data_IF_506504074131
#
_entry.id   IF_506504074131
#
_cell.length_a   1.000
_cell.length_b   1.000
_cell.length_c   1.000
_cell.angle_alpha   90.00
_cell.angle_beta   90.00
_cell.angle_gamma   90.00
#
_symmetry.space_group_name_H-M   'P 1'
#
loop_
_entity.id
_entity.type
_entity.pdbx_description
1 polymer ?
#
# COMPACT_ATOMS: atom_id res chain seq x y z
N UNK A 1 25.76 -7.44 1.67
CA UNK A 1 25.23 -6.31 2.49
C UNK A 1 24.40 -6.71 3.13
N UNK A 2 24.50 -5.87 4.73
CA UNK A 2 23.96 -6.26 5.71
C UNK A 2 22.72 -4.76 5.35
N UNK A 3 21.84 -4.41 5.62
CA UNK A 3 20.73 -3.83 5.49
C UNK A 3 19.83 -3.55 7.35
N UNK A 4 20.09 -2.25 7.32
CA UNK A 4 18.74 -2.04 8.42
C UNK A 4 17.60 -1.22 8.20
N UNK A 5 15.89 -2.03 8.46
CA UNK A 5 14.82 -1.09 7.93
C UNK A 5 14.36 -0.72 9.06
N UNK A 6 14.21 0.74 9.04
CA UNK A 6 13.84 1.14 9.74
C UNK A 6 12.20 1.97 9.77
N UNK A 7 11.55 1.24 10.53
CA UNK A 7 9.99 0.92 10.11
C UNK A 7 9.04 2.71 10.74
N UNK A 8 7.75 2.98 10.09
CA UNK A 8 7.24 4.25 11.21
C UNK A 8 7.05 4.11 12.50
N UNK A 9 7.61 5.18 13.74
CA UNK A 9 7.20 5.03 14.98
C UNK A 9 5.49 4.27 14.81
N UNK A 10 5.03 3.34 16.01
CA UNK A 10 3.79 2.81 15.48
C UNK A 10 3.74 2.07 14.28
N UNK A 11 4.13 2.02 13.65
CA UNK A 11 3.52 1.14 12.73
C UNK A 11 4.14 -0.41 13.24
N UNK A 12 2.42 -1.25 13.00
CA UNK A 12 2.72 -2.40 13.83
C UNK A 12 2.93 -3.30 12.67
N UNK A 13 4.03 -4.39 13.35
CA UNK A 13 4.76 -5.53 12.33
C UNK A 13 4.31 -6.67 13.40
N UNK A 14 2.76 -6.93 13.61
CA UNK A 14 2.38 -8.09 13.75
C UNK A 14 1.93 -9.01 13.03
N UNK A 15 1.30 -9.99 12.96
CA UNK A 15 0.58 -10.77 12.37
C UNK A 15 -1.14 -10.34 13.22
N UNK A 16 -1.63 -9.93 12.05
CA UNK A 16 -3.14 -9.46 11.96
C UNK A 16 -3.49 -8.23 12.34
N UNK A 17 -2.84 -7.63 12.55
CA UNK A 17 -2.64 -5.88 13.26
C UNK A 17 -1.45 -5.32 12.19
N UNK A 18 -0.85 -5.85 11.00
CA UNK A 18 0.49 -4.99 10.31
C UNK A 18 -0.33 -4.14 9.20
N UNK A 19 -0.12 -3.12 9.25
CA UNK A 19 -0.18 -2.27 8.13
C UNK A 19 -0.14 -1.91 6.84
N UNK A 20 -0.21 -1.31 5.89
CA UNK A 20 0.41 -1.21 4.24
C UNK A 20 2.05 -1.57 4.91
N UNK A 21 2.72 -0.51 5.31
CA UNK A 21 4.23 -0.48 5.60
C UNK A 21 4.71 -2.38 6.06
N UNK A 22 4.25 -2.60 6.78
CA UNK A 22 4.95 -3.33 7.40
C UNK A 22 4.36 -4.85 6.92
N UNK A 23 3.43 -5.06 5.91
CA UNK A 23 3.30 -5.71 4.97
C UNK A 23 3.93 -6.16 3.93
N UNK A 24 4.23 -4.85 3.10
CA UNK A 24 5.22 -4.59 2.28
C UNK A 24 6.65 -5.12 2.63
N UNK A 25 7.41 -4.72 3.81
CA UNK A 25 8.45 -5.12 4.40
C UNK A 25 8.62 -6.32 4.43
N UNK A 26 7.93 -6.79 4.79
CA UNK A 26 7.73 -8.57 5.90
C UNK A 26 7.58 -9.12 4.21
N UNK A 27 6.57 -8.92 2.95
CA UNK A 27 6.83 -9.50 1.92
C UNK A 27 7.74 -9.58 1.00
N UNK A 28 8.45 -8.65 0.94
CA UNK A 28 9.79 -8.10 -0.16
C UNK A 28 11.10 -8.60 0.56
N UNK A 29 11.10 -8.59 1.78
CA UNK A 29 12.21 -9.26 2.61
C UNK A 29 12.54 -10.49 2.67
N UNK A 30 11.28 -11.38 2.89
CA UNK A 30 10.72 -12.58 3.01
C UNK A 30 11.52 -13.26 1.34
N UNK A 31 11.79 -12.35 0.76
CA UNK A 31 12.21 -12.93 -1.00
C UNK A 31 13.42 -12.14 -1.45
N UNK A 32 13.63 -11.07 -0.57
CA UNK A 32 14.82 -10.86 -0.90
C UNK A 32 16.26 -11.58 -0.91
N UNK A 33 17.37 -11.35 -1.43
CA UNK A 33 18.59 -11.91 -2.25
C UNK A 33 19.21 -11.72 -0.92
N UNK A 34 19.42 -9.98 -0.09
CA UNK A 34 19.45 -9.83 1.49
C UNK A 34 19.06 -10.42 2.95
N UNK A 35 17.67 -11.12 3.02
CA UNK A 35 17.07 -11.26 3.84
C UNK A 35 17.81 -11.90 5.22
N UNK A 36 18.72 -13.01 5.43
CA UNK A 36 19.34 -13.19 6.47
C UNK A 36 20.45 -12.15 6.83
N UNK A 37 20.43 -10.77 5.95
CA UNK A 37 21.38 -10.11 6.52
C UNK A 37 20.67 -8.47 6.85
N UNK A 38 19.44 -8.87 6.43
CA UNK A 38 17.96 -7.29 6.62
C UNK A 38 17.94 -7.73 8.09
N UNK A 39 17.76 -6.30 8.86
CA UNK A 39 17.55 -6.29 10.47
C UNK A 39 16.02 -5.18 10.01
N UNK A 40 15.19 -5.34 10.54
CA UNK A 40 13.66 -4.65 10.68
C UNK A 40 13.52 -4.42 12.20
N UNK A 41 13.15 -2.59 12.20
CA UNK A 41 13.37 -1.95 13.60
C UNK A 41 11.89 -1.35 13.42
N UNK A 42 11.26 -1.42 14.54
CA UNK A 42 9.77 -0.79 14.88
C UNK A 42 9.58 -0.38 16.45
N UNK A 43 8.78 -0.62 16.56
CA UNK A 43 8.19 0.06 18.38
C UNK A 43 6.77 -1.10 18.76
N UNK A 44 6.82 -2.28 18.17
CA UNK A 44 5.53 -2.65 18.30
C UNK A 44 5.56 -4.13 19.40
N UNK A 45 5.36 -3.68 20.69
CA UNK A 45 5.78 -4.85 21.03
C UNK A 45 4.33 -5.90 21.35
N UNK A 46 5.38 -7.62 20.64
CA UNK A 46 4.38 -8.31 19.77
C UNK A 46 4.84 -9.72 19.98
N UNK A 47 4.45 -10.62 20.35
CA UNK A 47 5.17 -12.22 20.90
C UNK A 47 4.99 -12.87 19.45
N UNK A 48 4.10 -12.17 18.46
CA UNK A 48 4.44 -12.56 17.11
C UNK A 48 4.48 -11.52 15.76
N UNK A 49 6.25 -11.52 16.01
CA UNK A 49 6.18 -10.29 14.65
C UNK A 49 6.07 -11.32 13.13
N UNK A 50 6.01 -10.34 12.22
CA UNK A 50 6.17 -11.04 10.92
C UNK A 50 6.96 -11.58 10.42
N UNK A 51 8.38 -11.14 11.19
CA UNK A 51 9.85 -11.70 10.82
C UNK A 51 10.93 -11.91 11.80
N UNK A 52 11.36 -13.00 12.01
CA UNK A 52 12.31 -13.41 12.90
C UNK A 52 13.44 -12.11 13.05
N UNK A 53 13.49 -11.68 11.96
CA UNK A 53 14.75 -10.65 12.03
C UNK A 53 14.04 -9.13 12.70
N UNK A 54 13.08 -9.21 13.45
CA UNK A 54 12.51 -8.06 13.80
C UNK A 54 12.87 -7.60 15.15
N UNK A 55 13.39 -6.23 15.50
CA UNK A 55 14.01 -5.61 16.31
C UNK A 55 12.97 -4.86 17.25
N UNK A 56 12.52 -4.57 18.32
CA UNK A 56 11.59 -4.00 18.88
C UNK A 56 12.58 -2.78 19.40
N UNK A 57 12.09 -1.43 19.04
CA UNK A 57 13.01 -0.60 20.02
C UNK A 57 12.11 0.26 21.27
N UNK A 58 12.99 -0.12 22.20
CA UNK A 58 12.17 -0.23 23.57
C UNK A 58 12.27 1.21 23.84
N UNK A 59 11.43 2.33 24.14
CA UNK A 59 12.03 3.72 24.20
C UNK A 59 11.30 3.99 25.69
N UNK A 60 12.90 4.40 26.52
CA UNK A 60 12.69 4.76 27.88
C UNK A 60 12.27 6.14 27.98
N UNK A 61 10.98 6.16 28.84
CA UNK A 61 10.31 7.60 29.46
C UNK A 61 10.91 8.86 29.37
N UNK A 62 11.62 9.72 28.84
CA UNK A 62 12.38 10.59 28.78
C UNK A 62 10.95 12.17 28.54
N UNK A 63 10.48 12.44 29.51
CA UNK A 63 9.42 13.42 29.58
C UNK A 63 9.59 14.92 29.05
N UNK A 64 11.30 14.91 28.91
CA UNK A 64 11.43 15.96 27.97
C UNK A 64 11.50 15.87 26.43
N UNK A 65 11.54 14.73 25.61
CA UNK A 65 11.47 14.19 24.50
C UNK A 65 10.76 13.76 23.46
N UNK A 66 10.17 14.43 22.55
CA UNK A 66 9.07 13.80 21.70
C UNK A 66 8.97 11.82 21.34
N UNK A 67 8.49 11.08 21.61
CA UNK A 67 8.61 9.67 21.26
C UNK A 67 9.63 9.24 19.82
N UNK A 68 8.99 10.14 18.96
CA UNK A 68 9.28 9.91 17.51
C UNK A 68 10.55 10.67 17.66
N UNK A 69 11.55 11.62 18.36
CA UNK A 69 12.94 11.03 18.30
C UNK A 69 13.88 10.59 19.47
N UNK A 70 13.28 10.34 20.91
CA UNK A 70 13.52 9.14 21.24
C UNK A 70 13.45 7.51 20.70
N UNK A 71 12.86 7.27 19.44
CA UNK A 71 12.66 6.45 18.70
C UNK A 71 14.12 6.31 17.63
N UNK A 72 13.92 7.84 16.94
CA UNK A 72 15.27 7.76 16.42
C UNK A 72 16.84 7.26 16.68
N UNK A 73 16.50 8.00 18.50
CA UNK A 73 18.25 8.00 18.96
C UNK A 73 18.33 6.61 19.52
N UNK A 74 17.49 5.79 19.63
CA UNK A 74 17.32 4.51 20.01
C UNK A 74 17.94 3.31 18.94
N UNK A 75 17.17 3.96 17.71
CA UNK A 75 17.68 3.00 16.32
C UNK A 75 19.40 3.39 16.18
N UNK A 76 19.53 4.47 16.49
CA UNK A 76 20.82 5.02 15.97
C UNK A 76 21.64 4.14 16.93
N UNK A 77 21.40 4.07 18.17
CA UNK A 77 22.37 3.04 19.15
C UNK A 77 22.74 1.55 18.99
N UNK A 78 21.24 0.76 18.45
CA UNK A 78 21.17 -0.35 17.70
C UNK A 78 22.40 -0.22 16.36
N UNK A 79 22.26 0.68 15.48
CA UNK A 79 22.55 0.36 13.92
C UNK A 79 24.34 0.98 14.59
N UNK A 80 24.92 1.63 15.57
CA UNK A 80 26.07 2.14 15.32
C UNK A 80 26.72 0.47 15.90
N UNK A 81 26.10 -0.22 16.39
CA UNK A 81 26.55 -1.70 17.07
C UNK A 81 26.41 -2.79 15.91
N UNK A 82 25.31 -2.45 15.03
CA UNK A 82 24.87 -3.80 14.02
C UNK A 82 26.05 -3.20 12.87
N UNK A 83 26.15 -2.05 12.49
CA UNK A 83 26.99 -1.29 11.64
C UNK A 83 26.78 -1.80 9.90
N UNK A 84 25.45 -1.64 9.83
CA UNK A 84 24.77 -1.98 8.55
C UNK A 84 25.26 -1.07 7.53
N UNK A 85 25.45 -1.61 6.07
CA UNK A 85 26.06 -1.09 4.84
C UNK A 85 25.14 0.24 4.09
N UNK A 86 23.73 -0.08 4.63
CA UNK A 86 22.37 0.43 3.70
C UNK A 86 21.49 0.44 5.31
N UNK A 87 20.91 1.89 5.05
CA UNK A 87 19.37 1.91 6.24
C UNK A 87 18.84 2.46 5.44
N UNK A 88 17.52 1.76 5.35
CA UNK A 88 16.16 2.05 4.56
C UNK A 88 15.21 2.60 5.38
N UNK A 89 14.61 3.62 5.22
CA UNK A 89 13.52 4.79 6.22
C UNK A 89 12.59 4.98 5.98
N UNK A 90 11.33 4.35 6.54
CA UNK A 90 10.06 4.23 5.34
C UNK A 90 9.13 5.43 6.09
N UNK A 91 9.01 5.98 5.26
CA UNK A 91 7.16 6.86 5.25
C UNK A 91 7.76 7.76 6.28
N UNK A 92 9.03 8.38 6.51
CA UNK A 92 9.61 9.43 7.73
C UNK A 92 10.54 9.81 7.91
N UNK A 93 10.61 11.22 6.45
CA UNK A 93 11.33 11.59 5.88
C UNK A 93 12.44 12.31 7.17
N UNK A 94 11.48 12.96 7.61
CA UNK A 94 11.90 13.89 9.14
C UNK A 94 13.25 12.80 9.76
N UNK A 95 12.85 12.06 10.07
CA UNK A 95 14.05 10.97 10.43
C UNK A 95 15.65 11.11 9.87
N UNK A 96 15.51 11.52 8.78
CA UNK A 96 17.20 11.41 7.92
C UNK A 96 17.70 12.99 8.24
N UNK A 97 17.55 13.54 8.92
CA UNK A 97 18.37 14.79 9.71
C UNK A 97 19.14 14.24 10.90
N UNK A 98 18.00 13.48 11.60
CA UNK A 98 18.77 13.09 12.94
C UNK A 98 20.09 12.05 12.50
N UNK A 99 19.41 10.80 11.76
CA UNK A 99 20.29 10.13 11.06
C UNK A 99 21.70 10.37 10.70
N UNK A 100 21.75 11.54 9.60
CA UNK A 100 22.87 12.36 9.32
C UNK A 100 23.76 12.24 10.04
N UNK A 101 22.95 12.99 10.86
CA UNK A 101 24.12 13.53 11.99
C UNK A 101 24.79 12.92 13.28
N UNK A 102 24.42 11.82 12.84
CA UNK A 102 25.02 10.88 14.19
C UNK A 102 25.37 9.55 13.42
N UNK A 103 25.59 9.44 11.92
CA UNK A 103 25.63 8.28 11.04
C UNK A 103 26.26 8.44 9.72
N UNK A 104 27.72 8.14 9.74
CA UNK A 104 27.55 8.27 7.97
C UNK A 104 27.45 6.88 7.20
N UNK A 105 26.06 7.11 6.66
CA UNK A 105 25.81 5.50 5.94
C UNK A 105 25.45 5.59 4.76
N UNK A 106 25.19 5.14 4.12
CA UNK A 106 24.05 4.89 2.80
C UNK A 106 22.82 4.86 3.41
N UNK A 107 21.55 5.41 3.12
CA UNK A 107 20.44 5.61 2.93
C UNK A 107 19.55 5.69 1.80
N UNK A 108 18.53 5.11 1.72
CA UNK A 108 17.16 4.98 1.43
C UNK A 108 16.53 5.60 1.88
N UNK A 109 15.12 6.38 1.01
CA UNK A 109 13.91 7.13 1.71
C UNK A 109 12.93 6.16 1.03
N UNK A 110 11.94 5.75 1.86
CA UNK A 110 10.64 4.90 1.16
C UNK A 110 9.73 5.83 0.98
N UNK A 111 8.73 6.65 0.48
CA UNK A 111 6.85 7.01 0.21
C UNK A 111 6.17 5.66 0.04
N UNK A 112 5.50 5.45 1.22
CA UNK A 112 4.03 5.04 0.93
C UNK A 112 2.90 5.82 0.87
N UNK A 113 2.96 7.00 1.28
CA UNK A 113 2.00 7.83 1.22
C UNK A 113 2.41 9.15 0.22
N UNK A 114 1.52 10.11 -0.12
CA UNK A 114 1.87 11.40 -0.75
C UNK A 114 2.77 12.43 0.25
N UNK A 115 3.83 12.23 -0.40
CA UNK A 115 4.96 13.27 -0.03
C UNK A 115 4.67 14.62 0.23
N UNK A 116 3.91 15.40 -0.33
CA UNK A 116 3.12 16.62 0.09
C UNK A 116 2.90 16.76 1.24
N UNK A 117 2.22 15.62 1.85
CA UNK A 117 1.42 15.35 2.84
C UNK A 117 2.11 14.99 4.59
N UNK A 118 3.55 15.00 4.35
CA UNK A 118 4.18 14.42 5.18
C UNK A 118 5.39 15.33 5.92
N UNK A 119 5.27 15.64 7.02
CA UNK A 119 6.20 16.62 7.56
C UNK A 119 7.72 16.05 7.00
N UNK A 120 8.48 16.95 6.70
CA UNK A 120 10.51 16.63 6.42
C UNK A 120 10.30 16.59 4.62
N UNK A 121 8.96 16.85 3.94
CA UNK A 121 8.47 16.53 2.82
C UNK A 121 7.36 17.53 2.06
N UNK A 122 7.02 18.22 3.06
CA UNK A 122 6.53 18.98 2.32
C UNK A 122 6.70 20.22 1.82
N UNK A 123 7.92 20.83 2.26
CA UNK A 123 8.40 22.11 1.97
C UNK A 123 9.44 22.19 0.60
N UNK A 124 9.40 22.53 -0.62
CA UNK A 124 10.35 22.81 -1.63
C UNK A 124 11.91 22.38 -0.80
N UNK A 125 12.39 23.15 0.40
CA UNK A 125 13.76 23.26 0.99
C UNK A 125 13.60 22.22 1.78
N UNK A 126 12.45 21.24 2.36
CA UNK A 126 13.10 20.36 2.93
C UNK A 126 13.36 18.94 1.91
N UNK A 127 12.74 19.00 0.37
CA UNK A 127 12.45 17.50 -0.43
C UNK A 127 13.95 18.12 -0.92
N UNK A 128 14.42 19.28 -1.01
CA UNK A 128 15.96 19.83 -1.98
C UNK A 128 17.03 18.89 -0.75
N UNK A 129 16.45 19.18 1.15
CA UNK A 129 17.57 19.02 1.88
C UNK A 129 17.87 17.34 1.91
N UNK A 130 16.23 16.51 1.48
CA UNK A 130 15.91 14.84 1.23
C UNK A 130 17.42 14.54 0.05
N UNK A 131 17.03 15.43 -1.16
CA UNK A 131 17.69 15.21 -2.30
C UNK A 131 19.17 15.38 -2.42
N UNK A 132 19.70 15.86 -1.36
CA UNK A 132 20.97 16.37 -0.90
C UNK A 132 21.44 15.17 0.31
N UNK A 133 20.61 14.41 0.92
CA UNK A 133 21.18 13.69 1.99
C UNK A 133 21.02 12.02 1.84
N UNK A 134 20.02 11.74 1.23
CA UNK A 134 20.10 10.91 0.87
C UNK A 134 20.58 10.27 -0.40
N UNK A 135 20.90 8.79 -0.56
CA UNK A 135 21.45 8.09 -1.69
C UNK A 135 20.59 8.08 -2.66
N UNK A 136 19.36 7.28 -2.33
CA UNK A 136 17.81 7.20 -3.13
C UNK A 136 16.73 7.25 -2.75
N UNK A 137 15.88 7.60 -3.16
CA UNK A 137 14.48 8.07 -2.70
C UNK A 137 13.74 7.50 -3.47
N UNK A 138 12.87 6.37 -3.06
CA UNK A 138 11.76 5.15 -3.43
C UNK A 138 10.16 5.37 -3.25
N UNK A 139 9.93 5.43 -4.38
CA UNK A 139 8.16 5.87 -4.44
C UNK A 139 7.41 4.54 -4.67
N UNK A 140 6.56 4.53 -4.06
CA UNK A 140 5.05 3.20 -4.61
C UNK A 140 4.38 3.61 -5.40
N UNK A 141 4.89 4.60 -6.21
CA UNK A 141 3.87 4.98 -7.94
C UNK A 141 4.46 5.97 -8.45
N UNK A 142 4.11 6.21 -9.73
CA UNK A 142 4.89 7.21 -10.04
C UNK A 142 4.42 8.58 -10.44
N UNK A 143 2.83 8.23 -9.25
CA UNK A 143 1.95 9.49 -8.90
C UNK A 143 3.19 10.44 -8.12
N UNK A 144 3.46 9.22 -6.69
CA UNK A 144 3.87 9.75 -5.63
C UNK A 144 5.69 9.83 -6.12
N UNK A 145 5.91 9.92 -7.09
CA UNK A 145 7.33 10.76 -7.33
C UNK A 145 6.28 11.97 -8.17
N UNK A 146 5.70 12.16 -9.09
CA UNK A 146 5.56 13.52 -9.71
C UNK A 146 5.35 14.25 -8.67
N UNK A 147 4.60 13.61 -7.37
CA UNK A 147 4.13 14.45 -6.57
C UNK A 147 5.60 15.33 -5.61
N UNK A 148 6.41 14.64 -5.52
CA UNK A 148 7.84 14.90 -4.92
C UNK A 148 8.64 15.60 -5.92
N UNK A 149 8.02 15.97 -6.85
CA UNK A 149 9.04 16.75 -8.07
C UNK A 149 7.92 18.18 -8.18
N UNK A 150 6.89 17.83 -8.09
CA UNK A 150 6.33 19.27 -7.90
C UNK A 150 7.47 20.49 -7.33
N UNK A 151 7.37 21.51 -8.49
CA UNK A 151 8.13 22.63 -7.98
C UNK A 151 9.68 22.54 -7.93
N UNK A 152 10.21 21.42 -7.69
CA UNK A 152 11.60 21.23 -7.90
C UNK A 152 12.25 21.43 -8.89
N UNK A 153 13.44 22.18 -9.07
CA UNK A 153 14.34 22.20 -10.38
C UNK A 153 15.41 21.26 -10.57
N UNK A 154 15.93 20.93 -11.72
CA UNK A 154 16.59 19.84 -12.22
C UNK A 154 15.80 18.59 -12.16
N UNK A 155 14.71 17.90 -13.21
CA UNK A 155 14.40 16.74 -13.34
C UNK A 155 15.24 15.70 -13.70
N UNK A 156 15.89 15.86 -14.38
CA UNK A 156 16.87 14.92 -14.69
C UNK A 156 18.09 14.39 -13.34
N UNK A 157 18.39 14.93 -12.43
CA UNK A 157 18.85 14.30 -10.90
C UNK A 157 17.84 13.90 -10.29
N UNK A 158 16.35 14.22 -10.26
CA UNK A 158 15.70 13.80 -9.78
C UNK A 158 15.34 12.46 -9.86
N UNK A 159 15.25 12.33 -11.75
CA UNK A 159 15.33 10.72 -11.98
C UNK A 159 16.09 9.99 -11.41
N UNK A 160 17.49 10.52 -11.72
CA UNK A 160 18.56 9.66 -10.96
C UNK A 160 18.72 9.09 -9.88
N UNK A 161 18.01 9.88 -8.99
CA UNK A 161 18.28 9.53 -7.21
C UNK A 161 16.90 8.93 -6.72
N UNK A 162 16.00 8.76 -7.44
CA UNK A 162 14.93 8.26 -7.43
C UNK A 162 14.60 6.86 -8.12
N UNK A 163 13.74 6.43 -7.63
CA UNK A 163 13.32 5.23 -8.55
C UNK A 163 11.64 4.78 -7.94
N UNK A 164 10.36 4.23 -8.58
CA UNK A 164 9.56 3.91 -8.41
C UNK A 164 9.28 1.95 -7.74
N UNK A 165 8.47 1.75 -7.04
CA UNK A 165 9.01 0.23 -6.25
C UNK A 165 7.71 0.39 -6.23
N UNK A 166 6.66 -0.44 -7.25
CA UNK A 166 5.82 -0.52 -6.92
C UNK A 166 5.21 -1.96 -5.30
N UNK A 167 4.00 -1.59 -4.88
CA UNK A 167 3.86 -2.47 -3.78
C UNK A 167 3.75 -4.03 -4.43
N UNK A 168 3.46 -5.26 -3.74
CA UNK A 168 3.41 -6.36 -4.25
C UNK A 168 2.17 -7.52 -3.67
N UNK A 169 1.97 -8.36 -4.43
CA UNK A 169 1.12 -9.82 -3.43
C UNK A 169 1.29 -10.72 -4.13
N UNK A 170 1.04 -11.54 -3.49
CA UNK A 170 0.63 -13.17 -3.62
C UNK A 170 0.41 -13.61 -4.88
N UNK A 171 1.11 -14.28 -6.14
CA UNK A 171 -0.03 -14.62 -7.23
C UNK A 171 -0.41 -16.27 -6.61
N UNK A 172 -1.33 -16.89 -6.77
CA UNK A 172 -1.89 -18.13 -6.59
C UNK A 172 -2.88 -18.34 -7.73
N UNK A 173 -2.86 -19.79 -7.91
CA UNK A 173 -3.95 -20.53 -8.82
C UNK A 173 -5.08 -20.23 -8.64
N UNK A 174 -5.63 -19.44 -9.86
CA UNK A 174 -6.98 -19.46 -9.85
C UNK A 174 -7.65 -20.10 -10.51
N UNK A 175 -9.23 -20.51 -10.17
CA UNK A 175 -10.39 -21.24 -10.95
C UNK A 175 -10.80 -20.55 -11.01
N UNK A 176 -11.17 -20.05 -12.84
CA UNK A 176 -12.43 -19.24 -12.53
C UNK A 176 -13.56 -19.29 -12.78
N UNK A 177 -13.66 -20.93 -13.09
CA UNK A 177 -15.08 -21.65 -12.73
C UNK A 177 -15.63 -21.23 -11.47
N UNK A 178 -14.91 -21.15 -10.62
CA UNK A 178 -15.61 -21.08 -9.16
C UNK A 178 -15.39 -19.60 -8.59
N UNK A 179 -15.63 -18.51 -9.67
CA UNK A 179 -16.06 -17.07 -9.60
C UNK A 179 -17.71 -17.21 -9.03
N UNK A 180 -18.21 -16.51 -8.33
CA UNK A 180 -19.00 -16.30 -7.82
C UNK A 180 -19.72 -14.69 -7.90
N UNK A 181 -20.98 -14.80 -7.77
CA UNK A 181 -21.47 -13.43 -8.47
C UNK A 181 -21.38 -12.53 -7.47
N UNK A 182 -20.54 -12.22 -6.76
CA UNK A 182 -19.95 -11.26 -5.49
C UNK A 182 -19.73 -10.24 -6.23
N UNK A 183 -19.84 -8.84 -5.83
CA UNK A 183 -19.14 -7.66 -5.80
C UNK A 183 -18.35 -6.93 -4.45
N UNK A 184 -17.22 -7.00 -4.46
CA UNK A 184 -16.54 -6.31 -3.05
C UNK A 184 -16.29 -5.22 -2.99
N UNK A 185 -16.33 -4.27 -1.69
CA UNK A 185 -15.60 -3.25 -1.25
C UNK A 185 -14.88 -3.60 -0.40
N UNK A 186 -13.54 -3.30 -0.52
CA UNK A 186 -12.52 -3.39 0.75
C UNK A 186 -12.25 -1.77 1.28
N UNK A 187 -11.89 -1.72 2.59
CA UNK A 187 -11.51 -0.25 2.94
C UNK A 187 -11.94 0.42 3.77
N UNK A 188 -11.70 1.33 4.42
CA UNK A 188 -12.39 2.03 5.49
C UNK A 188 -13.85 2.87 5.20
N UNK A 189 -14.94 2.36 5.84
CA UNK A 189 -16.48 2.96 5.26
C UNK A 189 -16.50 4.16 5.15
N UNK A 190 -15.77 4.93 5.23
CA UNK A 190 -16.22 6.48 4.78
C UNK A 190 -15.90 6.90 3.56
N UNK A 191 -16.14 8.59 3.51
CA UNK A 191 -16.61 9.37 2.26
C UNK A 191 -15.22 9.66 1.52
N UNK A 192 -14.37 9.70 1.97
CA UNK A 192 -12.92 9.58 1.36
C UNK A 192 -12.14 8.18 0.18
N UNK A 193 -13.28 7.33 1.06
CA UNK A 193 -12.90 6.37 0.07
C UNK A 193 -14.04 5.63 -0.64
N UNK A 194 -15.18 6.73 -1.00
CA UNK A 194 -16.46 6.63 -1.70
C UNK A 194 -16.99 5.35 -1.22
N UNK A 195 -17.28 5.13 0.31
CA UNK A 195 -17.86 4.25 0.71
C UNK A 195 -19.18 4.11 0.14
N UNK A 196 -19.89 5.63 0.97
CA UNK A 196 -21.18 6.32 0.18
C UNK A 196 -21.84 6.37 -0.74
N UNK A 197 -20.87 7.09 -1.76
CA UNK A 197 -21.29 6.03 -3.30
C UNK A 197 -21.19 4.70 -3.84
N UNK A 198 -20.18 4.06 -2.98
CA UNK A 198 -21.01 2.54 -3.17
C UNK A 198 -21.72 2.08 -2.71
N UNK A 199 -22.29 2.57 -1.78
CA UNK A 199 -23.33 2.10 -0.90
C UNK A 199 -25.01 1.83 -1.67
N UNK A 200 -25.17 3.85 -2.39
CA UNK A 200 -25.82 4.29 -3.36
C UNK A 200 -25.84 3.64 -4.68
N UNK A 201 -24.87 3.34 -4.94
CA UNK A 201 -24.77 2.28 -6.15
C UNK A 201 -25.35 0.70 -6.38
N UNK A 202 -24.79 0.13 -5.02
CA UNK A 202 -24.77 -0.86 -4.68
C UNK A 202 -26.28 -1.25 -4.58
N UNK A 203 -26.82 -0.32 -3.68
CA UNK A 203 -28.26 -0.84 -3.39
C UNK A 203 -28.88 -0.94 -5.00
N UNK A 204 -28.92 -0.15 -5.68
CA UNK A 204 -29.79 -0.03 -7.26
C UNK A 204 -29.31 -1.54 -8.10
N UNK A 205 -28.19 -1.77 -7.84
CA UNK A 205 -27.55 -3.47 -8.30
C UNK A 205 -28.13 -4.72 -7.56
N UNK A 206 -28.15 -4.79 -6.73
CA UNK A 206 -28.98 -5.67 -5.63
C UNK A 206 -29.92 -5.57 -6.40
N UNK A 207 -30.61 -4.66 -6.45
CA UNK A 207 -32.70 -4.68 -6.47
C UNK A 207 -32.95 -5.13 -7.79
N UNK A 208 -31.59 -4.82 -8.94
CA UNK A 208 -31.81 -5.26 -10.05
C UNK A 208 -31.40 -6.50 -10.41
N UNK A 209 -30.16 -7.07 -9.69
CA UNK A 209 -29.59 -7.98 -9.99
C UNK A 209 -29.48 -8.89 -8.89
N UNK A 210 -30.49 -9.62 -8.40
CA UNK A 210 -31.35 -10.91 -7.31
C UNK A 210 -30.62 -11.81 -7.10
N UNK A 211 -30.08 -12.14 -7.99
CA UNK A 211 -28.61 -13.60 -7.79
C UNK A 211 -27.04 -12.85 -7.18
N UNK A 212 -26.87 -11.54 -7.42
CA UNK A 212 -25.45 -11.08 -7.08
C UNK A 212 -25.64 -10.68 -5.34
N UNK A 213 -24.61 -10.82 -5.03
CA UNK A 213 -24.33 -10.35 -3.65
C UNK A 213 -23.19 -9.21 -3.48
N UNK A 214 -23.18 -8.46 -2.40
CA UNK A 214 -22.44 -7.61 -2.23
C UNK A 214 -21.11 -7.96 -1.06
N UNK A 215 -20.19 -8.18 -0.77
CA UNK A 215 -19.07 -8.17 0.00
C UNK A 215 -18.44 -6.68 0.95
N UNK A 216 -18.83 -6.60 1.88
CA UNK A 216 -18.09 -5.10 2.69
C UNK A 216 -17.05 -5.33 3.34
N UNK A 217 -15.72 -5.24 3.67
CA UNK A 217 -14.57 -5.41 4.27
C UNK A 217 -14.12 -3.90 4.74
N UNK A 218 -14.33 -3.91 6.10
CA UNK A 218 -13.56 -3.01 6.50
C UNK A 218 -14.33 -2.03 7.98
N UNK A 219 -14.07 -1.26 8.42
CA UNK A 219 -14.77 -0.21 9.36
C UNK A 219 -14.25 1.32 9.23
N UNK A 220 -15.20 2.30 10.11
CA UNK A 220 -14.98 3.35 10.28
C UNK A 220 -15.74 3.69 11.40
N UNK A 221 -15.41 3.74 12.55
CA UNK A 221 -16.62 4.11 13.85
C UNK A 221 -16.88 5.54 13.72
N UNK A 222 -15.77 6.65 12.93
CA UNK A 222 -16.10 7.93 13.10
C UNK A 222 -17.21 8.10 11.76
N UNK A 223 -17.40 7.67 11.17
CA UNK A 223 -18.40 8.20 10.22
C UNK A 223 -19.38 6.79 10.30
N UNK A 224 -20.83 7.31 10.55
CA UNK A 224 -21.98 6.03 10.51
C UNK A 224 -22.92 6.71 9.11
N UNK A 225 -22.03 5.56 7.96
CA UNK A 225 -23.16 5.59 6.84
C UNK A 225 -23.63 4.15 6.38
N UNK A 226 -24.91 4.18 6.38
CA UNK A 226 -25.29 3.04 6.91
C UNK A 226 -26.07 2.34 5.10
N UNK A 227 -26.11 1.33 5.00
CA UNK A 227 -26.66 0.99 3.70
C UNK A 227 -27.32 -0.51 4.46
N UNK A 228 -28.50 -0.95 3.78
CA UNK A 228 -29.38 -2.35 4.08
C UNK A 228 -29.46 -2.88 2.84
N UNK A 229 -29.18 -4.36 2.70
CA UNK A 229 -30.39 -4.73 1.61
C UNK A 229 -29.99 -6.32 1.90
N UNK A 230 -30.60 -7.38 1.62
CA UNK A 230 -31.05 -9.04 1.66
C UNK A 230 -29.30 -9.58 1.52
N UNK A 231 -29.27 -8.69 0.41
CA UNK A 231 -27.78 -9.81 -0.18
C UNK A 231 -26.74 -9.05 -0.27
N UNK A 232 -26.51 -7.54 0.84
CA UNK A 232 -25.76 -6.79 1.10
C UNK A 232 -24.76 -7.50 2.61
N UNK A 233 -23.63 -7.73 2.56
CA UNK A 233 -23.00 -8.42 3.79
C UNK A 233 -22.02 -7.42 4.61
N UNK A 234 -22.26 -7.15 5.41
CA UNK A 234 -21.32 -5.79 5.85
C UNK A 234 -20.18 -6.47 7.08
N UNK A 235 -18.93 -7.15 6.50
CA UNK A 235 -18.33 -8.02 7.56
C UNK A 235 -17.30 -7.48 8.57
N UNK A 236 -17.20 -6.07 8.20
CA UNK A 236 -16.39 -5.61 9.54
C UNK A 236 -14.96 -5.89 8.59
N UNK A 237 -13.88 -5.63 10.09
CA UNK A 237 -12.55 -5.84 9.80
C UNK A 237 -12.06 -7.02 9.89
N UNK A 238 -11.38 -7.29 8.42
CA UNK A 238 -11.15 -8.79 8.17
C UNK A 238 -9.34 -8.90 8.21
N UNK A 239 -8.72 -9.37 8.57
CA UNK A 239 -7.21 -9.99 8.14
C UNK A 239 -6.89 -9.71 6.71
N UNK A 240 -5.78 -9.70 6.10
CA UNK A 240 -5.30 -9.60 5.14
C UNK A 240 -5.44 -10.86 4.11
N UNK A 241 -5.15 -11.88 5.23
CA UNK A 241 -5.21 -13.12 4.57
C UNK A 241 -6.76 -13.89 3.95
N UNK A 242 -7.59 -12.76 4.98
CA UNK A 242 -8.99 -13.64 4.68
C UNK A 242 -9.54 -12.74 3.88
N UNK A 243 -9.29 -11.80 3.61
CA UNK A 243 -9.12 -10.69 2.36
C UNK A 243 -8.89 -11.46 1.02
N UNK A 244 -7.76 -11.83 1.32
CA UNK A 244 -7.46 -12.38 -0.07
C UNK A 244 -7.90 -13.89 -0.58
N UNK A 245 -8.30 -14.71 0.50
CA UNK A 245 -9.13 -15.70 0.41
C UNK A 245 -10.21 -15.72 -0.48
N UNK A 246 -11.18 -14.44 0.21
CA UNK A 246 -12.67 -14.31 -0.40
C UNK A 246 -12.26 -13.76 -1.83
N UNK A 247 -11.18 -13.11 -2.10
CA UNK A 247 -11.13 -12.20 -3.50
C UNK A 247 -11.10 -13.76 -4.72
N UNK A 248 -10.33 -14.98 -4.05
CA UNK A 248 -10.13 -15.68 -5.05
C UNK A 248 -11.97 -16.13 -5.63
N UNK A 249 -12.94 -15.96 -5.28
CA UNK A 249 -14.55 -16.02 -5.11
C UNK A 249 -15.03 -15.15 -5.78
N UNK A 250 -14.77 -13.68 -5.54
CA UNK A 250 -15.20 -12.60 -6.02
C UNK A 250 -14.73 -12.58 -7.26
N UNK A 251 -16.21 -11.95 -7.96
CA UNK A 251 -15.93 -11.61 -9.65
C UNK A 251 -15.80 -9.42 -9.83
N UNK A 252 -16.11 -9.10 -8.98
CA UNK A 252 -16.48 -7.82 -9.46
C UNK A 252 -15.58 -7.11 -8.31
N UNK A 253 -14.38 -5.90 -7.80
CA UNK A 253 -13.55 -5.05 -6.94
C UNK A 253 -13.83 -4.28 -7.46
N UNK A 254 -14.71 -3.00 -6.25
CA UNK A 254 -14.65 -1.55 -6.86
C UNK A 254 -13.66 -1.05 -5.61
N UNK A 255 -13.23 0.31 -6.20
CA UNK A 255 -11.99 0.93 -5.38
C UNK A 255 -12.63 2.71 -6.14
N UNK A 256 -13.42 2.79 -5.46
CA UNK A 256 -14.49 4.38 -5.67
C UNK A 256 -13.72 5.64 -4.79
N UNK A 257 -12.25 5.70 -4.35
CA UNK A 257 -11.99 6.60 -3.73
C UNK A 257 -11.79 8.07 -4.42
N UNK A 258 -11.79 8.47 -3.50
CA UNK A 258 -11.90 10.10 -3.55
C UNK A 258 -10.71 11.21 -3.55
N UNK A 259 -10.19 10.11 -2.42
CA UNK A 259 -8.91 10.75 -2.09
C UNK A 259 -8.26 10.32 -3.19
N UNK A 260 -6.73 10.99 -3.22
CA UNK A 260 -5.83 10.41 -4.18
C UNK A 260 -4.76 9.54 -3.62
N UNK A 261 -5.47 8.27 -3.71
CA UNK A 261 -4.66 7.00 -3.12
C UNK A 261 -3.17 7.15 -3.46
N UNK A 262 -1.92 6.89 -2.52
CA UNK A 262 -0.81 7.22 -3.19
C UNK A 262 -0.25 5.30 -3.93
N UNK A 263 -1.15 4.67 -3.80
CA UNK A 263 -0.53 3.37 -4.84
C UNK A 263 -2.45 2.72 -4.91
N UNK A 264 -2.86 2.13 -3.81
CA UNK A 264 -3.77 1.33 -4.40
C UNK A 264 -3.87 -0.38 -3.56
N UNK A 265 -3.23 -0.63 -2.62
CA UNK A 265 -3.27 -2.02 -2.14
C UNK A 265 -4.16 -2.86 -2.49
N UNK A 266 -5.71 -2.48 -2.00
CA UNK A 266 -6.93 -2.99 -2.62
C UNK A 266 -6.76 -3.48 -4.18
N UNK A 267 -6.67 -2.64 -5.04
CA UNK A 267 -6.92 -3.12 -6.19
C UNK A 267 -5.96 -3.98 -6.85
N UNK A 268 -4.45 -3.63 -6.51
CA UNK A 268 -3.51 -4.33 -6.34
C UNK A 268 -4.19 -5.75 -6.20
N UNK A 269 -4.20 -6.24 -4.94
CA UNK A 269 -4.75 -7.24 -4.05
C UNK A 269 -5.73 -8.63 -5.28
N UNK A 270 -7.03 -7.33 -5.54
CA UNK A 270 -8.01 -7.94 -6.56
C UNK A 270 -7.26 -8.63 -7.80
N UNK A 271 -6.14 -7.53 -8.35
CA UNK A 271 -6.18 -7.75 -9.35
C UNK A 271 -5.36 -9.41 -9.38
N UNK A 272 -4.18 -9.56 -8.26
CA UNK A 272 -3.21 -10.58 -8.35
C UNK A 272 -4.40 -11.79 -8.15
N UNK A 273 -5.92 -11.75 -8.00
CA UNK A 273 -6.99 -12.89 -7.63
C UNK A 273 -7.86 -13.19 -9.21
N UNK A 274 -7.50 -12.36 -10.08
CA UNK A 274 -8.33 -12.42 -11.42
C UNK A 274 -9.52 -11.71 -11.15
N UNK A 275 -9.84 -10.80 -10.11
CA UNK A 275 -11.18 -9.98 -10.18
C UNK A 275 -10.99 -8.93 -10.99
N UNK A 276 -12.27 -8.52 -12.17
CA UNK A 276 -12.43 -7.79 -12.60
C UNK A 276 -12.45 -6.33 -11.53
N UNK A 277 -12.00 -5.33 -11.98
CA UNK A 277 -11.48 -3.90 -11.30
C UNK A 277 -12.35 -3.32 -11.47
N UNK A 278 -12.82 -2.01 -11.01
CA UNK A 278 -13.27 -1.11 -10.98
C UNK A 278 -12.83 0.33 -10.11
N UNK A 279 -12.33 1.46 -10.73
CA UNK A 279 -11.48 1.79 -9.79
C UNK A 279 -11.70 3.75 -10.34
N UNK A 280 -11.63 4.81 -9.06
CA UNK A 280 -11.31 5.62 -10.03
C UNK A 280 -10.36 6.27 -10.32
N UNK A 281 -10.18 7.14 -11.07
CA UNK A 281 -9.13 7.82 -11.66
C UNK A 281 -8.55 8.80 -10.67
N UNK A 282 -8.16 8.28 -9.51
CA UNK A 282 -7.59 8.83 -8.06
C UNK A 282 -6.14 8.60 -7.75
N UNK A 283 -5.12 9.53 -8.14
CA UNK A 283 -3.62 9.29 -7.55
C UNK A 283 -2.90 8.31 -7.81
N UNK A 284 -2.31 7.42 -7.44
CA UNK A 284 -1.69 6.27 -8.10
C UNK A 284 -2.75 4.85 -8.30
N UNK A 285 -3.60 5.01 -8.31
CA UNK A 285 -4.78 3.89 -8.58
C UNK A 285 -4.76 3.55 -10.08
N UNK A 286 -4.57 3.91 -10.86
CA UNK A 286 -4.79 3.62 -12.29
C UNK A 286 -3.30 2.39 -12.36
N UNK A 287 -2.02 2.91 -11.98
CA UNK A 287 -1.09 2.41 -11.87
C UNK A 287 -1.41 0.58 -11.32
N UNK A 288 -2.30 0.52 -10.32
CA UNK A 288 -2.42 -0.78 -9.98
C UNK A 288 -2.93 -2.00 -10.75
N UNK A 289 -3.33 -1.36 -11.64
CA UNK A 289 -4.64 -2.64 -12.49
C UNK A 289 -4.58 -2.49 -13.92
N UNK A 290 -3.68 -2.74 -14.92
CA UNK A 290 -3.70 -2.51 -16.37
C UNK A 290 -5.25 -2.21 -17.14
N UNK A 291 -5.76 -3.47 -16.58
CA UNK A 291 -6.93 -3.84 -16.99
C UNK A 291 -8.27 -3.31 -16.79
N UNK A 292 -8.64 -2.30 -15.71
CA UNK A 292 -9.23 -1.96 -14.43
C UNK A 292 -10.04 -1.24 -15.48
N UNK A 293 -11.13 -1.19 -14.97
CA UNK A 293 -12.66 0.05 -15.29
C UNK A 293 -12.25 1.13 -14.72
N UNK A 294 -11.66 2.45 -15.24
CA UNK A 294 -11.37 3.56 -14.93
C UNK A 294 -12.83 4.44 -14.79
N UNK A 295 -12.86 5.05 -13.45
CA UNK A 295 -14.11 6.08 -13.63
C UNK A 295 -13.33 7.45 -13.57
N UNK A 296 -14.13 8.26 -14.84
CA UNK A 296 -13.06 9.19 -15.35
C UNK A 296 -13.71 10.18 -14.18
N UNK A 297 -14.83 10.19 -13.65
CA UNK A 297 -16.44 11.31 -13.77
C UNK A 297 -16.43 10.08 -12.72
N UNK A 298 -16.43 10.62 -10.90
CA UNK A 298 -16.34 9.73 -9.95
C UNK A 298 -18.28 10.28 -9.19
N UNK A 299 -19.11 9.37 -9.28
CA UNK A 299 -20.37 9.41 -8.49
C UNK A 299 -21.10 8.28 -8.75
N UNK A 300 -22.22 8.00 -7.72
CA UNK A 300 -23.00 7.14 -7.59
C UNK A 300 -23.30 5.99 -9.30
N UNK A 301 -23.62 7.18 -9.99
CA UNK A 301 -24.73 7.23 -11.16
C UNK A 301 -23.88 6.00 -11.87
N UNK A 302 -22.29 6.76 -12.21
CA UNK A 302 -21.18 6.25 -13.24
C UNK A 302 -20.81 5.18 -12.13
N UNK A 303 -20.77 4.85 -11.06
CA UNK A 303 -20.47 3.43 -10.81
C UNK A 303 -20.95 2.34 -10.64
N UNK A 304 -22.73 2.43 -10.68
CA UNK A 304 -23.62 1.73 -10.91
C UNK A 304 -23.80 0.98 -12.40
N UNK A 305 -23.31 2.08 -13.23
CA UNK A 305 -23.84 2.02 -14.75
C UNK A 305 -22.30 1.15 -15.21
N UNK A 306 -20.84 1.20 -14.50
CA UNK A 306 -19.72 0.41 -14.76
C UNK A 306 -19.91 -1.47 -14.29
N UNK A 307 -21.02 -1.10 -13.06
CA UNK A 307 -21.13 -2.45 -12.24
C UNK A 307 -22.11 -3.39 -13.05
N UNK A 308 -23.39 -2.55 -13.66
CA UNK A 308 -24.58 -3.34 -14.13
C UNK A 308 -23.72 -3.62 -15.72
N UNK A 309 -23.10 -3.19 -16.41
CA UNK A 309 -22.24 -3.12 -17.74
C UNK A 309 -21.49 -4.35 -17.86
N UNK A 310 -20.87 -4.31 -16.59
CA UNK A 310 -19.83 -5.95 -16.18
C UNK A 310 -20.87 -6.79 -16.09
N UNK A 311 -22.21 -6.76 -15.18
CA UNK A 311 -23.16 -7.87 -14.97
C UNK A 311 -23.56 -8.54 -15.96
N UNK A 312 -24.31 -7.65 -16.99
CA UNK A 312 -24.76 -7.85 -18.24
C UNK A 312 -24.09 -8.54 -19.34
N UNK A 313 -22.60 -8.10 -19.49
CA UNK A 313 -21.63 -8.73 -20.33
C UNK A 313 -20.69 -9.59 -19.76
N UNK A 314 -21.27 -10.70 -19.65
CA UNK A 314 -20.63 -12.05 -19.11
C UNK A 314 -19.12 -12.36 -19.53
N UNK A 315 -19.10 -12.03 -21.17
CA UNK A 315 -18.23 -12.09 -21.82
C UNK A 315 -16.66 -11.19 -21.52
N UNK A 316 -17.14 -9.56 -21.50
CA UNK A 316 -16.12 -8.75 -21.12
C UNK A 316 -15.72 -9.12 -19.91
N UNK A 317 -16.65 -9.37 -18.77
CA UNK A 317 -16.59 -9.57 -17.50
C UNK A 317 -15.37 -10.73 -16.87
N UNK A 318 -15.46 -12.00 -18.06
CA UNK A 318 -14.53 -12.79 -17.68
C UNK A 318 -13.33 -12.84 -18.43
N UNK A 319 -13.33 -11.90 -19.54
CA UNK A 319 -11.98 -11.38 -20.06
C UNK A 319 -11.44 -10.42 -19.46
N UNK A 320 -12.27 -9.37 -18.71
CA UNK A 320 -11.46 -8.60 -17.34
C UNK A 320 -10.50 -9.42 -16.44
N UNK A 321 -11.24 -10.39 -15.89
CA UNK A 321 -10.90 -11.18 -14.92
C UNK A 321 -9.46 -12.03 -15.09
N UNK A 322 -9.41 -12.76 -16.43
CA UNK A 322 -8.91 -13.44 -16.88
C UNK A 322 -7.46 -12.44 -17.26
N UNK A 323 -7.13 -11.17 -18.05
CA UNK A 323 -6.10 -10.22 -18.51
C UNK A 323 -5.86 -9.43 -16.97
N UNK A 324 -6.45 -9.61 -16.02
CA UNK A 324 -5.85 -9.09 -14.84
C UNK A 324 -4.99 -10.04 -14.38
N UNK A 325 -5.49 -11.10 -14.03
CA UNK A 325 -4.67 -12.55 -13.89
C UNK A 325 -3.50 -12.80 -14.56
N UNK A 326 -3.45 -12.68 -15.61
CA UNK A 326 -2.18 -13.18 -16.51
C UNK A 326 -1.34 -12.22 -16.88
N UNK A 327 -1.61 -10.76 -16.49
CA UNK A 327 -0.50 -9.69 -16.81
C UNK A 327 -0.48 -8.95 -15.40
N UNK A 328 -0.89 -9.65 -14.25
CA UNK A 328 -0.36 -9.39 -13.01
C UNK A 328 0.80 -9.57 -13.00
N UNK A 329 1.98 -8.75 -12.63
CA UNK A 329 3.66 -8.96 -12.64
C UNK A 329 4.42 -8.73 -11.31
N UNK A 330 3.27 -8.24 -10.12
CA UNK A 330 3.97 -7.48 -9.39
C UNK A 330 4.02 -8.17 -7.89
N UNK A 331 4.32 -8.84 -8.29
CA UNK A 331 4.79 -10.42 -6.58
C UNK A 331 5.35 -10.59 -6.25
N UNK A 332 5.36 -10.86 -4.98
CA UNK A 332 6.70 -10.16 -4.18
C UNK A 332 7.94 -10.63 -4.67
N UNK A 333 8.19 -11.57 -5.03
CA UNK A 333 9.69 -12.00 -5.35
C UNK A 333 9.78 -10.89 -6.90
N UNK A 334 9.19 -10.88 -7.72
CA UNK A 334 9.54 -9.57 -8.85
C UNK A 334 9.72 -8.60 -8.26
N UNK A 335 9.05 -7.99 -7.27
CA UNK A 335 9.51 -6.54 -6.41
C UNK A 335 10.47 -6.59 -5.68
N UNK A 336 10.85 -7.61 -4.94
CA UNK A 336 11.79 -7.93 -4.23
C UNK A 336 13.20 -7.68 -5.15
N UNK A 337 13.04 -8.41 -6.25
CA UNK A 337 14.42 -8.52 -7.68
C UNK A 337 14.27 -6.88 -7.86
N UNK A 338 13.72 -6.25 -8.15
CA UNK A 338 13.97 -4.50 -8.23
C UNK A 338 14.47 -3.75 -7.56
N UNK A 339 14.11 -4.08 -5.90
CA UNK A 339 14.55 -3.83 -4.77
C UNK A 339 15.97 -3.89 -4.44
N UNK A 340 16.26 -4.94 -4.65
CA UNK A 340 17.52 -5.72 -4.48
C UNK A 340 18.40 -5.85 -5.65
N UNK A 341 18.02 -5.20 -7.07
CA UNK A 341 18.79 -4.16 -7.77
C UNK A 341 19.06 -3.09 -7.84
N UNK A 342 18.55 -2.10 -7.23
CA UNK A 342 18.34 -0.99 -6.81
C UNK A 342 19.52 -1.24 -5.48
N UNK A 343 19.40 -1.38 -4.69
CA UNK A 343 20.84 -1.92 -3.49
C UNK A 343 21.58 -2.23 -3.95
N UNK A 344 22.04 -2.58 -5.38
CA UNK A 344 23.24 -3.40 -5.94
C UNK A 344 23.95 -2.30 -6.21
N UNK A 345 23.20 -0.98 -7.03
CA UNK A 345 23.50 0.49 -7.60
C UNK A 345 24.87 1.50 -6.32
N UNK A 346 24.78 0.97 -5.44
CA UNK A 346 25.48 1.83 -4.03
C UNK A 346 26.60 1.04 -4.08
#
# INVERSE_FOLDING_TARGET
MKISILLPYKENFSSGKAGAVSLFENDITSKSYYKKNTFIFGNTQSNNPLSKNYINLDLTNKFYQSKSKQYVKTFINYETKINSDLIEVHNRPNYISLIKKKLNKKIFLYFHNDPLSMNGSKKIQERIYLINNVDKIIFNSKWSQKRFFIDLPNEQLLLNKSAVCYQSSSKVKINFKKKEKIITFVGKLNRAKGYDLFGEAIIKILNKHKTWTAEVYGDEPREKLFFQHKNLNILGFKTNKYILNSLKKTSISVVCSRWDEPFGRTSLEATSRGVAVIISNKGGLPETAKNAVILNTLNSQNLYRAIDNLIKDKTKLINLQKKNYNDFIFTHKYIANIIDTIRKEL
#
